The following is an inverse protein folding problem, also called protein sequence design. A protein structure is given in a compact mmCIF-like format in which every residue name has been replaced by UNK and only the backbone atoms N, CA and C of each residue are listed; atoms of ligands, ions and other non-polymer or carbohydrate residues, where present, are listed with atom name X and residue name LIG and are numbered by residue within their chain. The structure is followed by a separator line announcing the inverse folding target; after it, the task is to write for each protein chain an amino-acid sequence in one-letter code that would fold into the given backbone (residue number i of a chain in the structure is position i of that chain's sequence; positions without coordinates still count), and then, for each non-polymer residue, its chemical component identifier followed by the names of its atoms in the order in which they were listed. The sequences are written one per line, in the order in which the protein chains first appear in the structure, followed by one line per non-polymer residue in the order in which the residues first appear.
data_IF_464241101022
#
_entry.id   IF_464241101022
#
_cell.length_a   1.000
_cell.length_b   1.000
_cell.length_c   1.000
_cell.angle_alpha   90.00
_cell.angle_beta   90.00
_cell.angle_gamma   90.00
#
_symmetry.space_group_name_H-M   'P 1'
#
loop_
_entity.id
_entity.type
_entity.pdbx_description
1 polymer ?
#
# COMPACT_ATOMS: atom_id res chain seq x y z
N UNK A 1 10.44 28.31 27.14
CA UNK A 1 8.91 27.62 27.25
C UNK A 1 8.10 28.53 25.51
N UNK A 2 8.32 28.07 24.58
CA UNK A 2 8.14 28.53 23.62
C UNK A 2 6.64 27.19 23.19
N UNK A 3 5.32 27.65 23.29
CA UNK A 3 4.05 27.28 22.99
C UNK A 3 4.28 27.08 21.36
N UNK A 4 4.08 25.63 21.15
CA UNK A 4 3.76 25.64 19.94
C UNK A 4 2.44 25.61 19.31
N UNK A 5 2.48 26.19 17.40
CA UNK A 5 0.88 26.68 17.30
C UNK A 5 0.24 25.10 16.91
N UNK A 6 -0.84 25.46 17.39
CA UNK A 6 -1.69 24.66 16.94
C UNK A 6 -1.68 24.20 15.58
N UNK A 7 -1.77 25.05 14.79
CA UNK A 7 -1.39 24.48 13.31
C UNK A 7 -0.76 23.51 13.03
N UNK A 8 0.37 23.59 13.36
CA UNK A 8 1.29 21.83 13.00
C UNK A 8 0.59 20.63 13.50
N UNK A 9 -0.54 20.66 14.61
CA UNK A 9 -0.36 19.51 15.01
C UNK A 9 -1.84 18.86 13.87
N UNK A 10 -2.53 19.83 13.40
CA UNK A 10 -3.83 19.86 12.53
C UNK A 10 -2.95 19.63 11.09
N UNK A 11 -2.00 19.80 10.31
CA UNK A 11 -1.45 19.27 9.45
C UNK A 11 -0.58 17.92 9.76
N UNK A 12 -0.51 17.39 10.70
CA UNK A 12 -0.14 15.86 10.87
C UNK A 12 -0.66 14.85 10.68
N UNK A 13 -2.36 15.25 11.40
CA UNK A 13 -2.98 14.52 11.37
C UNK A 13 -3.53 14.13 9.66
N UNK A 14 -3.85 15.43 8.96
CA UNK A 14 -4.53 15.29 7.85
C UNK A 14 -3.67 14.32 6.67
N UNK A 15 -2.00 14.73 6.67
CA UNK A 15 -1.39 13.74 6.20
C UNK A 15 -1.02 12.22 6.83
N UNK A 16 -1.43 11.77 7.84
CA UNK A 16 -1.17 10.47 8.41
C UNK A 16 -1.75 9.28 7.71
N UNK A 17 -2.90 9.83 7.55
CA UNK A 17 -4.24 8.77 7.10
C UNK A 17 -3.65 8.37 5.48
N UNK A 18 -3.65 8.80 4.70
CA UNK A 18 -2.91 8.30 3.36
C UNK A 18 -1.97 7.73 3.58
N UNK A 19 -0.74 7.69 4.56
CA UNK A 19 0.66 7.29 4.45
C UNK A 19 -0.14 5.87 5.33
N UNK A 20 -0.42 5.74 6.29
CA UNK A 20 -0.52 4.43 6.80
C UNK A 20 -1.57 3.80 5.90
N UNK A 21 -2.55 3.77 4.66
CA UNK A 21 -3.12 3.05 3.91
C UNK A 21 -1.83 2.86 3.19
N UNK A 22 -0.75 3.54 2.14
CA UNK A 22 0.19 2.99 1.76
C UNK A 22 1.23 2.02 2.01
N UNK A 23 1.66 2.35 3.39
CA UNK A 23 2.42 1.81 3.91
C UNK A 23 1.58 0.31 4.91
N UNK A 24 0.74 0.45 4.26
CA UNK A 24 -0.31 -1.34 4.79
C UNK A 24 -0.31 -1.95 3.80
N UNK A 25 -0.44 -1.40 2.36
CA UNK A 25 -0.12 -1.91 1.09
C UNK A 25 1.39 -2.51 0.97
N UNK A 26 2.04 -1.36 0.98
CA UNK A 26 3.62 -1.97 0.65
C UNK A 26 3.81 -2.88 1.98
N UNK A 27 3.66 -3.54 2.52
CA UNK A 27 3.55 -4.01 3.39
C UNK A 27 3.15 -5.96 3.09
N UNK A 28 1.67 -5.46 2.72
CA UNK A 28 0.82 -6.66 2.20
C UNK A 28 1.14 -7.25 1.00
N UNK A 29 2.22 -6.13 0.07
CA UNK A 29 2.70 -6.78 -1.51
C UNK A 29 4.42 -7.46 -1.01
N UNK A 30 5.10 -7.06 0.10
CA UNK A 30 6.24 -7.41 0.40
C UNK A 30 5.92 -8.96 0.90
N UNK A 31 4.82 -9.23 1.62
CA UNK A 31 4.50 -10.74 2.37
C UNK A 31 3.84 -11.20 0.55
N UNK A 32 3.01 -10.81 0.08
CA UNK A 32 2.80 -11.66 -0.95
C UNK A 32 4.08 -12.08 -2.01
N UNK A 33 5.09 -11.08 -1.86
CA UNK A 33 6.00 -11.64 -2.84
C UNK A 33 7.41 -12.55 -1.88
N UNK A 34 6.96 -12.79 -0.52
CA UNK A 34 7.59 -12.98 0.48
C UNK A 34 9.22 -12.05 0.43
N UNK A 35 8.86 -11.23 0.35
CA UNK A 35 9.95 -9.94 0.08
C UNK A 35 10.46 -9.38 1.75
N UNK A 36 11.60 -8.96 2.14
CA UNK A 36 11.81 -8.64 3.74
C UNK A 36 10.96 -7.25 3.63
N UNK A 37 10.82 -7.37 4.75
CA UNK A 37 9.79 -5.63 5.37
C UNK A 37 10.54 -4.48 4.76
N UNK A 38 10.18 -3.47 4.04
CA UNK A 38 10.64 -2.47 4.07
C UNK A 38 11.78 -2.66 2.41
N UNK A 39 11.76 -3.78 1.66
CA UNK A 39 12.31 -3.91 1.12
C UNK A 39 11.83 -3.23 -0.52
N UNK A 40 10.13 -3.16 -0.78
CA UNK A 40 9.63 -2.47 -1.54
C UNK A 40 9.41 -0.99 -1.34
N UNK A 41 9.81 0.01 -2.34
CA UNK A 41 9.47 1.80 -2.10
C UNK A 41 8.53 1.87 -3.05
N UNK A 42 7.38 2.87 -2.70
CA UNK A 42 6.59 3.30 -3.66
C UNK A 42 7.40 3.70 -5.32
N UNK A 43 6.57 3.67 -6.08
CA UNK A 43 7.09 3.79 -7.37
C UNK A 43 8.21 2.71 -7.78
N UNK A 44 8.61 2.07 -7.04
CA UNK A 44 9.17 0.54 -7.37
C UNK A 44 8.50 -0.14 -8.43
N UNK A 45 8.69 -0.45 -9.55
CA UNK A 45 8.43 -1.74 -10.54
C UNK A 45 8.21 -3.17 -9.24
N UNK A 46 7.22 -3.56 -9.83
CA UNK A 46 6.80 -4.40 -9.19
C UNK A 46 6.89 -5.55 -10.18
N UNK A 47 7.54 -7.37 -10.46
CA UNK A 47 7.81 -7.60 -11.22
C UNK A 47 7.12 -8.89 -10.45
N UNK A 48 6.08 -9.19 -10.20
CA UNK A 48 5.25 -10.30 -9.20
C UNK A 48 4.88 -11.09 -10.09
N UNK A 49 4.77 -12.39 -9.67
CA UNK A 49 3.89 -13.22 -10.46
C UNK A 49 3.13 -13.62 -10.00
N UNK A 50 2.28 -14.39 -11.04
CA UNK A 50 0.54 -15.13 -10.55
C UNK A 50 0.26 -15.60 -9.02
N UNK A 51 1.39 -16.14 -8.46
CA UNK A 51 1.10 -16.80 -7.32
C UNK A 51 1.23 -15.63 -6.35
N UNK A 52 1.61 -14.15 -6.27
CA UNK A 52 2.05 -13.34 -5.60
C UNK A 52 0.88 -12.60 -5.82
N UNK A 53 0.34 -12.17 -7.01
CA UNK A 53 -1.01 -11.84 -7.11
C UNK A 53 -2.22 -12.40 -6.38
N UNK A 54 -2.19 -13.47 -6.48
CA UNK A 54 -3.31 -14.11 -6.01
C UNK A 54 -3.11 -14.14 -4.38
N UNK A 55 -2.06 -14.36 -4.00
CA UNK A 55 -2.02 -14.07 -2.48
C UNK A 55 -1.87 -12.71 -1.93
N UNK A 56 -1.80 -11.67 -2.71
CA UNK A 56 -1.71 -10.25 -2.61
C UNK A 56 -4.07 -9.96 -2.35
N UNK A 57 -4.27 -10.61 -3.28
CA UNK A 57 -5.79 -10.52 -3.70
C UNK A 57 -6.33 -10.99 -2.24
N UNK A 58 -5.96 -12.37 -1.46
CA UNK A 58 -6.33 -12.46 -0.61
C UNK A 58 -5.85 -12.05 0.81
N UNK A 59 -4.79 -11.51 0.60
CA UNK A 59 -4.66 -10.45 1.71
C UNK A 59 -5.30 -9.04 1.55
N UNK A 60 -5.74 -8.53 0.59
CA UNK A 60 -6.48 -7.47 0.10
C UNK A 60 -7.78 -7.90 0.91
N UNK A 61 -8.22 -8.48 0.42
CA UNK A 61 -9.63 -8.91 0.81
C UNK A 61 -9.74 -9.14 2.72
N UNK A 62 -8.56 -9.76 3.34
CA UNK A 62 -8.81 -10.02 4.78
C UNK A 62 -8.48 -8.98 5.38
N UNK A 63 -7.17 -8.18 4.91
CA UNK A 63 -6.74 -6.87 5.56
C UNK A 63 -7.27 -5.45 5.76
N UNK A 64 -7.60 -5.18 4.23
CA UNK A 64 -8.39 -4.31 3.57
C UNK A 64 -9.43 -4.11 3.85
N UNK A 65 -10.25 -5.31 3.54
CA UNK A 65 -11.76 -5.58 3.47
C UNK A 65 -11.98 -5.42 1.98
N UNK A 66 -10.76 -5.22 1.04
CA UNK A 66 -11.37 -4.87 -0.23
C UNK A 66 -11.07 -6.16 -1.59
N UNK A 67 -12.08 -6.75 -2.17
CA UNK A 67 -11.98 -7.81 -2.77
C UNK A 67 -11.14 -7.21 -4.15
N UNK A 68 -10.20 -6.97 -4.62
CA UNK A 68 -9.41 -6.87 -6.27
C UNK A 68 -10.00 -8.14 -6.87
N UNK A 69 -9.57 -7.85 -8.54
CA UNK A 69 -9.60 -9.02 -9.30
C UNK A 69 -7.83 -8.98 -9.63
N UNK A 70 -8.30 -10.17 -10.29
CA UNK A 70 -6.49 -10.18 -10.73
C UNK A 70 -6.50 -9.90 -11.74
N UNK A 71 -6.83 -9.42 -12.66
CA UNK A 71 -7.19 -8.62 -14.19
C UNK A 71 -6.27 -7.39 -14.08
N UNK A 72 -7.16 -6.07 -12.90
CA UNK A 72 -6.87 -5.12 -12.67
C UNK A 72 -5.23 -5.31 -11.94
N UNK A 73 -5.40 -6.52 -11.23
CA UNK A 73 -4.06 -6.63 -10.56
C UNK A 73 -2.51 -6.69 -11.05
N UNK A 74 -2.72 -7.87 -12.22
CA UNK A 74 -1.95 -7.72 -13.36
C UNK A 74 -1.52 -6.91 -14.54
N UNK A 75 -2.67 -5.88 -14.28
CA UNK A 75 -2.26 -4.40 -14.56
C UNK A 75 -1.20 -3.44 -14.00
N UNK A 76 -0.86 -3.75 -12.87
CA UNK A 76 -0.27 -3.31 -12.17
C UNK A 76 1.49 -3.51 -12.05
N UNK A 77 2.01 -2.62 -12.64
CA UNK A 77 3.31 -2.61 -12.70
C UNK A 77 4.27 -2.31 -11.84
N UNK A 78 3.57 -1.19 -11.16
CA UNK A 78 4.62 -0.76 -10.15
C UNK A 78 3.84 -0.70 -8.39
N UNK A 79 4.19 -0.63 -7.38
CA UNK A 79 3.57 -0.24 -5.80
C UNK A 79 2.49 0.52 -6.57
N UNK A 80 2.72 1.79 -7.17
CA UNK A 80 1.68 2.94 -7.39
C UNK A 80 0.74 3.00 -8.00
N UNK A 81 0.69 1.92 -9.09
CA UNK A 81 -0.32 1.31 -9.36
C UNK A 81 -1.39 0.25 -8.36
N UNK A 82 -0.64 -0.53 -7.64
CA UNK A 82 -1.61 -1.28 -6.47
C UNK A 82 -2.32 -0.32 -5.91
N UNK A 83 -1.50 0.95 -5.20
CA UNK A 83 -1.62 1.61 -3.65
C UNK A 83 -2.98 2.47 -4.58
N UNK A 84 -2.62 2.98 -6.02
CA UNK A 84 -3.96 3.61 -6.98
C UNK A 84 -5.00 2.59 -6.90
N UNK A 85 -4.95 1.38 -7.51
CA UNK A 85 -6.08 0.46 -7.44
C UNK A 85 -6.17 0.16 -6.04
N UNK A 86 -6.02 0.01 -5.30
CA UNK A 86 -6.41 0.14 -3.76
C UNK A 86 -7.06 1.31 -3.13
N UNK A 87 -6.62 2.77 -3.77
CA UNK A 87 -6.93 3.82 -2.75
C UNK A 87 -8.26 4.46 -3.99
N UNK A 88 -8.96 3.64 -5.15
CA UNK A 88 -9.95 4.06 -5.55
C UNK A 88 -11.40 3.86 -4.60
#
# INVERSE_FOLDING_TARGET
MQALPAQTVIQQLVTSGSKEMEDKVLRLIEEAMEADEGSLSKGQNLDWDSIAVVTFMSLADEHLGKSLSANRLNACKSVDDVISLVTE
#
